data_IF_374866315240
#
_entry.id   IF_374866315240
#
_cell.length_a   1.000
_cell.length_b   1.000
_cell.length_c   1.000
_cell.angle_alpha   90.00
_cell.angle_beta   90.00
_cell.angle_gamma   90.00
#
_symmetry.space_group_name_H-M   'P 1'
#
loop_
_entity.id
_entity.type
_entity.pdbx_description
1 polymer ?
#
# COMPACT_ATOMS: atom_id res chain seq x y z
N UNK A 1 0.09 -13.70 8.72
CA UNK A 1 -0.04 -12.88 7.89
C UNK A 1 0.67 -12.67 6.83
N UNK A 2 0.95 -12.54 5.89
CA UNK A 2 2.25 -12.04 5.11
C UNK A 2 1.79 -10.76 4.93
N UNK A 3 2.70 -9.83 5.09
CA UNK A 3 3.07 -8.33 4.47
C UNK A 3 3.63 -8.39 3.15
N UNK A 4 2.86 -7.60 2.26
CA UNK A 4 3.30 -7.64 0.70
C UNK A 4 3.57 -5.99 0.49
N UNK A 5 4.04 -5.69 -0.60
CA UNK A 5 4.46 -4.65 -1.30
C UNK A 5 3.55 -4.14 -2.75
N UNK A 6 3.07 -3.06 -2.39
CA UNK A 6 2.27 -2.57 -3.29
C UNK A 6 2.66 -1.41 -3.80
N UNK A 7 2.15 -0.68 -4.81
CA UNK A 7 2.46 0.70 -5.24
C UNK A 7 1.25 1.15 -5.27
N UNK A 8 0.74 2.06 -4.27
CA UNK A 8 -0.38 3.09 -4.22
C UNK A 8 -0.72 4.05 -5.19
N UNK A 9 -1.51 4.02 -6.18
CA UNK A 9 -1.41 4.68 -7.32
C UNK A 9 -2.81 5.66 -7.08
N UNK A 10 -3.00 6.23 -6.29
CA UNK A 10 -4.32 7.30 -5.45
C UNK A 10 -4.10 8.98 -5.07
N UNK A 11 -5.16 9.05 -4.71
CA UNK A 11 -5.00 10.52 -3.95
C UNK A 11 -4.35 10.02 -2.67
N UNK A 12 -3.24 10.88 -1.90
CA UNK A 12 -2.64 10.61 -0.72
C UNK A 12 -3.80 10.60 0.39
N UNK A 13 -3.24 9.42 1.10
CA UNK A 13 -4.52 9.49 2.28
C UNK A 13 -3.94 8.58 3.19
N UNK A 14 -3.79 9.04 4.77
CA UNK A 14 -4.11 7.45 5.82
C UNK A 14 -5.15 6.49 5.37
N UNK A 15 -5.26 5.77 5.65
CA UNK A 15 -6.10 4.11 5.92
C UNK A 15 -5.34 3.41 6.97
N UNK A 16 -6.63 3.10 8.03
CA UNK A 16 -6.27 2.30 9.09
C UNK A 16 -7.12 1.35 8.77
N UNK A 17 -6.27 0.06 8.52
CA UNK A 17 -6.67 -1.25 8.26
C UNK A 17 -6.75 -2.04 9.67
N UNK A 18 -8.42 -2.68 10.16
CA UNK A 18 -8.99 -3.28 11.28
C UNK A 18 -8.26 -5.14 10.72
N UNK A 19 -7.01 -5.47 11.39
CA UNK A 19 -6.62 -7.13 11.05
C UNK A 19 -7.93 -7.94 11.62
N UNK A 20 -8.08 -9.13 11.42
CA UNK A 20 -8.52 -9.89 12.16
C UNK A 20 -8.41 -10.49 13.18
N UNK A 21 -6.78 -10.09 13.83
CA UNK A 21 -6.57 -9.91 15.09
C UNK A 21 -6.82 -8.88 16.39
N UNK A 22 -7.57 -7.91 15.57
CA UNK A 22 -8.03 -6.41 16.24
C UNK A 22 -7.12 -5.51 16.34
N UNK A 23 -5.84 -5.49 15.77
CA UNK A 23 -5.10 -4.84 15.45
C UNK A 23 -5.21 -3.62 14.44
N UNK A 24 -5.10 -2.31 14.70
CA UNK A 24 -5.37 -1.88 13.62
C UNK A 24 -3.49 -1.40 13.05
N UNK A 25 -4.02 -0.99 11.88
CA UNK A 25 -2.70 -1.26 10.67
C UNK A 25 -2.55 0.50 10.15
N UNK A 26 -2.41 1.35 10.71
CA UNK A 26 -2.09 2.78 9.75
C UNK A 26 -1.09 3.06 8.97
N UNK A 27 -1.26 3.00 7.87
CA UNK A 27 -0.28 3.01 6.50
C UNK A 27 -0.89 4.20 5.77
N UNK A 28 -0.13 4.86 5.21
CA UNK A 28 -0.27 6.08 4.74
C UNK A 28 -0.11 5.82 2.88
N UNK A 29 -1.00 6.47 2.22
CA UNK A 29 -1.17 6.27 1.17
C UNK A 29 -0.67 7.31 0.17
N UNK A 30 0.96 7.12 -0.51
CA UNK A 30 1.13 7.72 -0.74
C UNK A 30 1.24 7.73 -2.85
N UNK A 31 1.02 8.66 -3.60
CA UNK A 31 0.77 8.03 -4.96
C UNK A 31 2.55 7.56 -5.36
N UNK A 32 2.93 6.67 -5.86
CA UNK A 32 4.02 5.93 -6.36
C UNK A 32 4.69 5.61 -5.00
N UNK A 33 4.61 5.75 -3.97
CA UNK A 33 5.33 4.91 -2.89
C UNK A 33 4.46 3.78 -2.84
N UNK A 34 5.49 2.74 -2.52
CA UNK A 34 5.56 1.14 -2.14
C UNK A 34 4.94 1.56 -0.52
N UNK A 35 3.34 0.83 -0.36
CA UNK A 35 2.72 0.91 0.82
C UNK A 35 3.16 -0.76 1.12
N UNK A 36 3.58 -1.17 2.57
CA UNK A 36 2.91 -2.77 2.99
C UNK A 36 1.68 -2.93 3.64
N UNK A 37 1.10 -3.48 2.65
CA UNK A 37 -0.29 -4.12 3.21
C UNK A 37 -0.50 -5.87 3.19
N UNK A 38 -1.72 -6.31 4.17
CA UNK A 38 -1.80 -7.67 3.98
C UNK A 38 -2.56 -8.11 2.68
N UNK A 39 -1.83 -8.92 1.66
CA UNK A 39 -3.06 -9.25 0.56
C UNK A 39 -3.92 -10.10 0.94
N UNK A 40 -4.06 -10.61 1.88
CA UNK A 40 -5.33 -11.49 2.18
C UNK A 40 -6.58 -10.59 3.09
N UNK A 41 -6.00 -9.28 3.33
CA UNK A 41 -6.89 -8.24 3.29
C UNK A 41 -8.43 -7.92 2.75
N UNK A 42 -9.64 -7.83 3.74
CA UNK A 42 -10.69 -7.61 2.36
C UNK A 42 -10.29 -5.96 1.67
N UNK A 43 -9.42 -4.85 2.79
CA UNK A 43 -9.47 -3.48 1.93
C UNK A 43 -8.61 -3.93 1.16
N UNK A 44 -7.57 -4.43 1.39
CA UNK A 44 -6.37 -4.46 -0.16
C UNK A 44 -6.83 -4.98 -1.84
N UNK A 45 -7.79 -6.09 -1.44
CA UNK A 45 -8.58 -6.58 -2.42
C UNK A 45 -9.34 -5.90 -2.93
N UNK A 46 -10.18 -5.13 -2.00
CA UNK A 46 -10.76 -3.47 -2.40
C UNK A 46 -10.15 -2.72 -3.35
N UNK A 47 -8.82 -2.26 -2.68
CA UNK A 47 -8.23 -1.30 -3.58
C UNK A 47 -7.70 -2.04 -5.11
N UNK A 48 -7.04 -3.34 -4.93
CA UNK A 48 -6.38 -4.21 -5.82
C UNK A 48 -7.84 -3.92 -7.18
N UNK A 49 -9.30 -4.30 -6.52
CA UNK A 49 -10.24 -4.30 -7.66
C UNK A 49 -10.41 -3.04 -8.25
N UNK A 50 -10.51 -2.07 -7.56
CA UNK A 50 -10.27 -0.78 -7.69
C UNK A 50 -9.19 -0.07 -8.68
N UNK A 51 -8.35 -1.20 -8.70
CA UNK A 51 -6.33 -0.86 -9.95
C UNK A 51 -5.96 0.57 -8.94
N UNK A 52 -6.39 0.84 -7.82
CA UNK A 52 -5.53 1.38 -6.67
C UNK A 52 -4.26 0.97 -6.17
N UNK A 53 -4.35 -0.34 -6.19
CA UNK A 53 -3.29 -0.88 -5.96
C UNK A 53 -2.60 -1.88 -7.13
N UNK A 54 -0.88 -1.94 -7.21
CA UNK A 54 -0.51 -2.80 -8.02
C UNK A 54 0.47 -3.55 -6.81
N UNK A 55 0.47 -5.04 -7.05
CA UNK A 55 1.22 -5.63 -6.40
C UNK A 55 2.81 -5.89 -6.80
N UNK A 56 3.95 -5.15 -6.11
CA UNK A 56 4.68 -5.74 -6.64
C UNK A 56 5.29 -7.33 -6.60
N UNK A 57 5.87 -7.78 -7.77
CA UNK A 57 6.45 -8.90 -7.51
C UNK A 57 7.94 -8.79 -6.70
N UNK A 58 7.84 -8.85 -5.93
CA UNK A 58 9.51 -9.07 -4.97
C UNK A 58 10.67 -9.86 -5.51
N UNK A 59 11.52 -9.58 -5.39
CA UNK A 59 12.32 -9.66 -5.10
C UNK A 59 13.50 -8.30 -4.96
N UNK A 60 13.68 -8.04 -3.47
CA UNK A 60 14.83 -7.10 -2.93
C UNK A 60 15.32 -6.07 -3.66
N UNK A 61 14.40 -5.13 -3.44
CA UNK A 61 15.19 -3.69 -3.16
C UNK A 61 13.97 -2.52 -3.02
N UNK A 62 14.68 -1.45 -2.23
CA UNK A 62 13.85 -0.41 -1.80
C UNK A 62 13.46 0.63 -3.03
N UNK A 63 12.10 0.37 -4.00
CA UNK A 63 11.75 0.98 -4.51
C UNK A 63 11.81 2.65 -3.90
N UNK A 64 12.73 3.31 -4.20
CA UNK A 64 13.01 4.85 -4.18
C UNK A 64 12.44 5.45 -5.11
N UNK A 65 11.54 5.70 -5.87
CA UNK A 65 11.52 6.39 -6.97
C UNK A 65 10.54 7.88 -6.20
N UNK A 66 11.40 9.22 -6.38
CA UNK A 66 11.45 10.70 -6.31
C UNK A 66 10.12 10.82 -6.83
N UNK A 67 9.30 11.92 -6.27
CA UNK A 67 8.50 12.96 -6.34
C UNK A 67 8.96 14.01 -5.90
N UNK A 68 9.87 14.84 -6.68
CA UNK A 68 9.91 16.30 -6.26
C UNK A 68 9.08 17.42 -6.65
N UNK A 69 8.62 18.07 -5.29
CA UNK A 69 7.71 19.09 -5.47
C UNK A 69 8.79 20.09 -4.62
N UNK A 70 9.98 20.74 -5.09
CA UNK A 70 10.84 22.00 -4.72
C UNK A 70 10.02 22.73 -5.93
N UNK A 71 9.40 24.04 -5.63
CA UNK A 71 9.83 25.36 -5.55
C UNK A 71 8.55 26.09 -5.10
#
# INVERSE_FOLDING_TARGET
MTPARFTYTGPAGGVELRLPDGTLLERQLQDGHPVELPADHEYTRTLLALSRLQALPEPAAPARKKRSTAK
#
